data_IF_926710044370
#
_entry.id   IF_926710044370
#
_cell.length_a   1.000
_cell.length_b   1.000
_cell.length_c   1.000
_cell.angle_alpha   90.00
_cell.angle_beta   90.00
_cell.angle_gamma   90.00
#
_symmetry.space_group_name_H-M   'P 1'
#
loop_
_entity.id
_entity.type
_entity.pdbx_description
1 polymer ?
#
# COMPACT_ATOMS: atom_id res chain seq x y z
N UNK A 1 -33.72 -26.65 41.09
CA UNK A 1 -32.82 -25.89 40.81
C UNK A 1 -32.24 -25.95 39.26
N UNK A 2 -32.78 -25.21 38.59
CA UNK A 2 -32.27 -24.71 36.88
C UNK A 2 -32.47 -23.19 36.36
N UNK A 3 -31.09 -22.76 37.67
CA UNK A 3 -31.03 -20.52 36.95
C UNK A 3 -30.40 -21.21 36.10
N UNK A 4 -31.39 -20.67 34.91
CA UNK A 4 -30.24 -20.06 33.42
C UNK A 4 -29.90 -18.53 34.24
N UNK A 5 -28.83 -18.84 33.91
CA UNK A 5 -28.10 -17.36 33.56
C UNK A 5 -28.34 -16.49 32.14
N UNK A 6 -28.25 -15.79 31.93
CA UNK A 6 -28.37 -14.80 31.06
C UNK A 6 -26.89 -14.33 30.78
N UNK A 7 -26.65 -15.00 29.49
CA UNK A 7 -25.37 -14.64 29.28
C UNK A 7 -25.00 -12.86 28.68
N UNK A 8 -24.79 -12.21 29.45
CA UNK A 8 -24.49 -10.78 29.54
C UNK A 8 -23.63 -10.62 28.05
N UNK A 9 -23.25 -10.33 26.97
CA UNK A 9 -22.96 -9.79 26.20
C UNK A 9 -22.11 -8.37 26.41
N UNK A 10 -20.93 -8.53 26.48
CA UNK A 10 -20.28 -7.16 26.68
C UNK A 10 -20.54 -6.07 25.69
N UNK A 11 -21.35 -4.48 26.22
CA UNK A 11 -21.30 -3.71 25.75
C UNK A 11 -20.40 -2.85 25.06
N UNK A 12 -20.80 -3.33 23.70
CA UNK A 12 -20.11 -2.46 22.58
C UNK A 12 -20.47 -0.95 22.61
N UNK A 13 -18.95 -0.50 22.52
CA UNK A 13 -19.04 1.20 22.02
C UNK A 13 -19.73 1.38 20.79
N UNK A 14 -20.66 2.55 20.81
CA UNK A 14 -20.74 3.55 19.59
C UNK A 14 -19.86 3.40 18.56
N UNK A 15 -19.77 2.91 17.57
CA UNK A 15 -18.52 2.95 16.19
C UNK A 15 -17.96 4.43 16.19
N UNK A 16 -17.35 4.91 16.79
CA UNK A 16 -16.85 6.16 17.03
C UNK A 16 -15.44 5.97 15.97
N UNK A 17 -15.38 6.48 14.86
CA UNK A 17 -14.21 6.62 13.93
C UNK A 17 -13.22 7.57 14.30
N UNK A 18 -12.24 7.73 15.45
CA UNK A 18 -11.18 8.13 16.05
C UNK A 18 -9.92 8.56 15.11
N UNK A 19 -9.84 7.59 14.00
CA UNK A 19 -8.94 7.84 13.00
C UNK A 19 -8.80 8.57 11.77
N UNK A 20 -9.73 9.15 11.45
CA UNK A 20 -10.01 9.97 10.65
C UNK A 20 -10.19 11.41 11.02
N UNK A 21 -9.22 12.63 11.20
CA UNK A 21 -9.08 13.81 11.49
C UNK A 21 -10.35 14.60 10.80
N UNK A 22 -10.88 16.25 11.31
CA UNK A 22 -11.91 16.40 10.71
C UNK A 22 -10.68 17.47 9.55
N UNK A 23 -11.14 17.88 8.60
CA UNK A 23 -10.47 17.68 7.15
C UNK A 23 -10.38 19.04 6.67
N UNK A 24 -11.79 19.96 7.78
CA UNK A 24 -11.37 21.17 6.98
C UNK A 24 -10.97 22.31 7.99
N UNK A 25 -9.58 21.86 9.17
CA UNK A 25 -9.13 22.49 9.58
C UNK A 25 -6.96 22.15 9.63
N UNK A 26 -7.30 21.24 8.43
CA UNK A 26 -5.76 20.11 8.49
C UNK A 26 -5.05 21.27 7.45
N UNK A 27 -5.67 21.76 6.73
CA UNK A 27 -4.63 22.28 5.04
C UNK A 27 -4.67 23.84 5.08
N UNK A 28 -3.24 24.32 5.02
CA UNK A 28 -2.94 25.66 4.78
C UNK A 28 -2.19 25.55 3.11
N UNK A 29 -2.82 25.96 1.82
CA UNK A 29 -2.68 25.67 0.50
C UNK A 29 -1.48 25.96 0.09
N UNK A 30 -1.49 27.23 0.64
CA UNK A 30 -0.36 28.32 -0.22
C UNK A 30 1.05 28.23 -0.20
N UNK A 31 1.62 26.74 -0.23
CA UNK A 31 2.70 26.88 -0.61
C UNK A 31 3.02 26.47 -2.05
N UNK A 32 4.52 27.14 -2.23
CA UNK A 32 5.16 26.74 -3.33
C UNK A 32 6.00 25.32 -3.35
N UNK A 33 5.76 24.39 -4.94
CA UNK A 33 6.17 23.63 -5.03
C UNK A 33 7.83 23.14 -5.17
N UNK A 34 8.27 22.57 -4.42
CA UNK A 34 9.52 22.48 -4.71
C UNK A 34 10.42 21.88 -5.98
N UNK A 35 11.48 22.11 -6.74
CA UNK A 35 12.27 21.84 -7.38
C UNK A 35 12.60 20.27 -7.34
N UNK A 36 12.50 19.86 -8.76
CA UNK A 36 12.67 18.30 -8.61
C UNK A 36 14.61 17.84 -8.13
N UNK A 37 14.26 16.95 -7.46
CA UNK A 37 15.76 16.52 -6.69
C UNK A 37 16.58 16.07 -8.29
N UNK A 38 18.21 16.19 -8.04
CA UNK A 38 18.68 15.73 -9.08
C UNK A 38 19.03 14.69 -9.48
N UNK A 39 19.58 13.41 -10.23
CA UNK A 39 19.74 12.45 -10.55
C UNK A 39 21.25 11.92 -8.95
N UNK A 40 22.13 12.34 -9.03
CA UNK A 40 22.99 12.61 -7.78
C UNK A 40 22.36 12.59 -6.43
N UNK A 41 21.29 13.13 -5.92
CA UNK A 41 20.71 13.23 -4.72
C UNK A 41 20.21 11.68 -4.20
N UNK A 42 19.40 11.05 -5.35
CA UNK A 42 18.95 9.74 -5.46
C UNK A 42 19.83 8.50 -5.30
N UNK A 43 20.77 8.38 -5.80
CA UNK A 43 21.81 7.81 -5.84
C UNK A 43 22.89 7.72 -4.50
N UNK A 44 22.93 9.07 -3.84
CA UNK A 44 23.61 9.77 -2.88
C UNK A 44 22.72 9.16 -1.91
N UNK A 45 21.38 9.22 -1.57
CA UNK A 45 20.68 8.12 -0.53
C UNK A 45 20.69 6.77 -0.35
N UNK A 46 21.00 5.92 -1.39
CA UNK A 46 21.34 4.61 -0.74
C UNK A 46 22.71 4.20 -0.90
N UNK A 47 23.48 5.45 -0.74
CA UNK A 47 25.16 5.40 -0.74
C UNK A 47 25.66 6.24 0.31
N UNK A 48 25.00 6.82 1.18
CA UNK A 48 25.02 7.61 2.56
C UNK A 48 23.87 6.80 3.66
N UNK A 49 22.90 5.94 2.99
CA UNK A 49 22.46 5.38 4.22
C UNK A 49 22.71 3.87 3.90
N UNK A 50 22.68 2.78 5.40
CA UNK A 50 23.14 1.76 5.24
C UNK A 50 21.58 1.13 5.02
N UNK A 51 21.99 -0.37 4.42
CA UNK A 51 20.72 -1.11 3.95
C UNK A 51 20.14 -1.85 5.37
N UNK A 52 18.57 -2.42 5.42
CA UNK A 52 18.59 -2.97 6.28
C UNK A 52 19.16 -4.78 5.48
N UNK A 53 19.45 -4.86 7.40
CA UNK A 53 20.56 -6.11 8.02
C UNK A 53 19.37 -6.91 6.76
N UNK A 54 18.19 -7.32 6.75
CA UNK A 54 17.95 -8.73 5.97
C UNK A 54 17.02 -8.12 4.72
N UNK A 55 17.73 -7.36 3.78
CA UNK A 55 17.55 -7.04 2.58
C UNK A 55 18.34 -8.35 1.92
N UNK A 56 19.45 -9.01 1.84
CA UNK A 56 19.60 -10.09 1.07
C UNK A 56 18.90 -11.18 1.41
N UNK A 57 17.97 -11.14 2.47
CA UNK A 57 16.81 -12.87 2.45
C UNK A 57 15.83 -12.40 1.73
N UNK A 58 15.58 -10.95 1.72
CA UNK A 58 14.76 -11.29 0.81
C UNK A 58 14.87 -10.87 -0.78
N UNK A 59 15.95 -10.56 -0.67
CA UNK A 59 16.58 -10.43 -2.52
C UNK A 59 16.24 -11.52 -2.88
N UNK A 60 16.70 -12.62 -2.00
CA UNK A 60 16.72 -14.73 -2.31
C UNK A 60 15.33 -14.67 -2.71
N UNK A 61 14.26 -14.26 -1.66
CA UNK A 61 12.97 -14.68 -1.65
C UNK A 61 12.13 -14.26 -3.13
N UNK A 62 12.33 -13.15 -3.44
CA UNK A 62 12.18 -12.33 -4.57
C UNK A 62 12.42 -12.93 -5.44
N UNK A 63 13.97 -13.23 -5.85
CA UNK A 63 14.24 -13.81 -7.11
C UNK A 63 14.02 -15.13 -7.06
N UNK A 64 13.53 -16.00 -5.97
CA UNK A 64 13.06 -17.35 -6.39
C UNK A 64 11.58 -16.95 -6.57
N UNK A 65 11.03 -16.57 -5.91
CA UNK A 65 9.12 -16.18 -6.67
C UNK A 65 9.13 -15.61 -7.84
N UNK A 66 10.40 -14.53 -8.64
CA UNK A 66 10.16 -14.17 -9.80
C UNK A 66 10.50 -15.50 -10.68
N UNK A 67 11.35 -16.41 -9.91
CA UNK A 67 11.70 -17.35 -11.48
C UNK A 67 11.08 -19.01 -11.35
N UNK A 68 9.78 -18.92 -10.29
CA UNK A 68 9.14 -20.03 -10.21
C UNK A 68 7.95 -19.30 -11.35
N UNK A 69 7.39 -18.02 -11.14
CA UNK A 69 6.53 -17.44 -12.28
C UNK A 69 6.91 -16.76 -13.38
N UNK A 70 7.94 -16.77 -14.17
CA UNK A 70 8.43 -16.47 -14.68
C UNK A 70 8.18 -17.83 -15.86
N UNK A 71 8.80 -19.05 -15.01
CA UNK A 71 9.14 -20.33 -16.34
C UNK A 71 7.58 -20.43 -16.14
N UNK A 72 6.29 -20.21 -15.71
CA UNK A 72 5.53 -20.25 -16.04
C UNK A 72 3.99 -19.56 -16.47
N UNK A 73 5.09 -18.40 -17.62
CA UNK A 73 4.85 -16.87 -17.98
C UNK A 73 3.57 -16.35 -17.18
N UNK A 74 3.70 -16.25 -15.83
CA UNK A 74 2.68 -15.56 -15.19
C UNK A 74 3.09 -14.43 -14.99
N UNK A 75 2.25 -13.15 -14.96
CA UNK A 75 2.48 -12.03 -14.90
C UNK A 75 2.41 -11.41 -12.86
N UNK A 76 2.99 -10.40 -12.96
CA UNK A 76 3.34 -10.58 -11.58
C UNK A 76 3.45 -9.34 -11.09
N UNK A 77 2.94 -8.57 -10.28
CA UNK A 77 2.53 -7.52 -9.47
C UNK A 77 2.89 -7.18 -8.43
N UNK A 78 4.04 -6.10 -7.91
CA UNK A 78 4.10 -5.33 -6.87
C UNK A 78 3.08 -4.76 -6.33
N UNK A 79 2.42 -5.23 -4.85
CA UNK A 79 1.68 -3.98 -4.40
C UNK A 79 2.31 -3.41 -3.25
N UNK A 80 2.14 -2.14 -3.42
CA UNK A 80 2.75 -1.39 -1.94
C UNK A 80 1.79 -1.07 -1.05
N UNK A 81 1.62 -1.57 0.11
CA UNK A 81 0.45 -1.22 1.04
C UNK A 81 0.62 -0.50 2.61
N UNK A 82 -0.03 0.13 3.00
CA UNK A 82 0.04 0.55 4.13
C UNK A 82 1.41 1.73 4.33
N UNK A 83 1.39 2.49 5.82
CA UNK A 83 2.15 3.86 6.00
C UNK A 83 3.56 3.40 6.13
N UNK A 84 4.59 4.43 5.78
CA UNK A 84 5.94 4.37 6.54
C UNK A 84 6.05 5.20 7.65
N UNK A 85 6.96 4.68 8.43
CA UNK A 85 7.36 6.02 9.49
C UNK A 85 8.00 6.66 9.47
N UNK A 86 8.77 7.54 10.11
CA UNK A 86 10.08 8.33 9.97
C UNK A 86 10.45 8.55 11.95
N UNK A 87 11.28 7.53 12.24
CA UNK A 87 11.95 7.76 13.37
C UNK A 87 12.35 8.80 13.53
N UNK A 88 12.36 9.56 14.82
CA UNK A 88 12.53 10.52 15.80
C UNK A 88 14.19 10.14 15.58
N UNK A 89 14.06 9.35 16.32
CA UNK A 89 15.25 8.74 17.30
C UNK A 89 15.47 7.19 17.05
N UNK A 90 17.28 7.08 17.12
CA UNK A 90 17.94 5.74 16.62
C UNK A 90 17.27 4.85 17.46
N UNK A 91 17.17 5.13 18.95
CA UNK A 91 16.43 4.03 20.04
C UNK A 91 15.13 4.65 19.94
N UNK A 92 14.39 4.19 18.66
CA UNK A 92 12.46 5.05 18.62
C UNK A 92 12.04 4.58 19.70
N UNK A 93 11.68 5.76 20.01
CA UNK A 93 10.54 6.23 20.86
C UNK A 93 9.31 6.98 20.46
N UNK A 94 9.86 7.86 19.57
CA UNK A 94 8.61 8.38 18.48
C UNK A 94 9.01 8.76 17.13
N UNK A 95 7.95 8.58 16.38
CA UNK A 95 7.64 8.87 14.90
C UNK A 95 7.32 9.13 13.98
N UNK A 96 7.14 9.92 12.94
CA UNK A 96 6.11 10.15 11.94
C UNK A 96 5.61 9.40 11.55
N UNK A 97 3.55 8.77 11.43
CA UNK A 97 3.42 8.13 10.49
C UNK A 97 2.43 8.77 9.86
N UNK A 98 2.55 8.04 8.52
CA UNK A 98 1.70 8.37 6.98
C UNK A 98 0.56 7.52 7.30
N UNK A 99 -0.70 8.34 7.64
CA UNK A 99 -2.31 7.44 7.81
C UNK A 99 -2.53 6.41 6.95
N UNK A 100 -2.36 5.04 7.12
CA UNK A 100 -2.87 4.46 6.27
C UNK A 100 -3.53 3.24 6.38
N UNK A 101 -4.27 2.40 6.63
CA UNK A 101 -4.44 1.02 7.29
C UNK A 101 -4.13 -0.28 6.06
N UNK A 102 -3.89 0.53 5.05
CA UNK A 102 -3.78 -0.54 4.11
C UNK A 102 -5.01 -1.47 3.30
N UNK A 103 -6.38 -1.31 3.36
CA UNK A 103 -7.46 -1.82 2.65
C UNK A 103 -7.03 -1.12 1.38
N UNK A 104 -6.99 -0.44 0.64
CA UNK A 104 -6.66 -0.62 -0.58
C UNK A 104 -6.03 -1.44 -1.13
N UNK A 105 -4.56 -1.38 -0.96
CA UNK A 105 -3.65 -2.22 -0.79
C UNK A 105 -4.03 -3.82 -0.69
N UNK A 106 -4.64 -4.49 0.60
CA UNK A 106 -5.02 -5.47 1.11
C UNK A 106 -5.98 -5.80 -0.42
N UNK A 107 -7.26 -5.32 -0.66
CA UNK A 107 -8.61 -5.56 -1.44
C UNK A 107 -7.38 -5.42 -2.93
N UNK A 108 -6.72 -4.52 -2.99
CA UNK A 108 -6.28 -4.49 -4.45
C UNK A 108 -5.49 -6.53 -4.99
N UNK A 109 -4.72 -6.34 -4.08
CA UNK A 109 -3.94 -7.61 -4.05
C UNK A 109 -4.87 -8.85 -4.03
N UNK A 110 -5.97 -9.01 -3.40
CA UNK A 110 -7.26 -10.08 -3.75
C UNK A 110 -7.53 -10.31 -5.13
N UNK A 111 -7.43 -9.18 -5.87
CA UNK A 111 -8.64 -9.07 -6.77
C UNK A 111 -7.32 -9.23 -7.89
N UNK A 112 -6.36 -9.07 -7.77
CA UNK A 112 -4.96 -9.27 -8.75
C UNK A 112 -4.62 -10.70 -8.78
N UNK A 113 -4.86 -11.30 -7.82
CA UNK A 113 -4.49 -12.85 -7.71
C UNK A 113 -5.92 -13.89 -7.87
N UNK A 114 -6.71 -13.21 -7.92
CA UNK A 114 -8.35 -13.96 -8.59
C UNK A 114 -8.47 -13.75 -9.82
N UNK A 115 -7.62 -12.70 -10.63
CA UNK A 115 -7.27 -12.18 -11.73
C UNK A 115 -5.92 -12.41 -12.75
N UNK A 116 -5.87 -13.93 -12.00
CA UNK A 116 -4.14 -14.75 -12.63
C UNK A 116 -3.27 -13.79 -12.50
N UNK A 117 -2.48 -12.84 -11.60
CA UNK A 117 -1.61 -12.69 -10.82
C UNK A 117 -1.02 -13.02 -9.88
N UNK A 118 0.26 -13.42 -9.97
CA UNK A 118 1.08 -13.46 -8.71
C UNK A 118 1.24 -12.31 -8.34
N UNK A 119 1.36 -11.86 -6.50
CA UNK A 119 1.32 -10.71 -6.23
C UNK A 119 2.62 -10.45 -4.90
N UNK A 120 2.99 -10.00 -5.38
CA UNK A 120 4.30 -9.61 -4.32
C UNK A 120 3.70 -8.18 -3.47
N UNK A 121 3.35 -8.47 -1.86
CA UNK A 121 2.94 -7.38 -1.38
C UNK A 121 4.17 -6.93 -0.05
N UNK A 122 4.46 -5.94 -0.40
CA UNK A 122 5.01 -4.87 0.55
C UNK A 122 4.28 -3.99 1.03
N UNK A 123 4.23 -4.38 2.55
CA UNK A 123 3.15 -4.08 3.26
C UNK A 123 3.77 -3.69 5.22
N UNK A 124 3.38 -2.44 5.07
CA UNK A 124 3.49 -1.96 6.45
C UNK A 124 3.34 -3.15 7.61
N UNK A 125 3.82 -3.15 8.07
CA UNK A 125 3.93 -4.56 9.28
C UNK A 125 3.04 -4.45 10.34
N UNK A 126 1.86 -5.20 10.60
CA UNK A 126 0.71 -4.93 11.10
C UNK A 126 -0.83 -4.32 10.54
N UNK A 127 -0.39 -3.33 9.15
CA UNK A 127 -1.31 -2.88 8.27
C UNK A 127 -2.17 -4.06 8.08
N UNK A 128 -3.68 -4.05 7.18
CA UNK A 128 -4.44 -5.20 6.69
C UNK A 128 -3.56 -5.87 5.65
N UNK A 129 -3.71 -7.04 5.80
CA UNK A 129 -3.36 -8.39 5.08
C UNK A 129 -4.34 -8.85 4.23
N UNK A 130 -4.15 -9.35 2.61
CA UNK A 130 -5.27 -9.75 1.65
C UNK A 130 -5.72 -11.15 2.66
N UNK A 131 -6.89 -11.39 1.99
CA UNK A 131 -7.97 -12.34 3.27
C UNK A 131 -7.90 -11.86 4.38
N UNK A 132 -6.71 -11.78 5.18
CA UNK A 132 -6.81 -11.61 6.71
C UNK A 132 -7.66 -10.01 7.34
N UNK A 133 -7.72 -9.08 6.22
CA UNK A 133 -8.39 -7.92 6.36
C UNK A 133 -10.04 -8.16 6.39
N UNK A 134 -10.69 -9.21 6.03
CA UNK A 134 -12.31 -9.29 6.41
C UNK A 134 -12.33 -9.62 7.98
N UNK A 135 -11.45 -9.93 9.02
CA UNK A 135 -11.12 -10.57 10.60
C UNK A 135 -10.57 -9.14 11.55
N UNK A 136 -9.38 -8.64 11.03
CA UNK A 136 -8.98 -8.10 11.66
C UNK A 136 -9.00 -6.47 12.22
N UNK A 137 -9.81 -5.84 11.09
CA UNK A 137 -10.41 -4.76 11.58
C UNK A 137 -12.04 -4.06 11.70
N UNK A 138 -12.12 -5.51 11.89
CA UNK A 138 -13.62 -5.60 12.31
C UNK A 138 -13.36 -4.68 13.56
N UNK A 139 -14.95 -4.34 14.24
CA UNK A 139 -14.95 -4.26 15.56
C UNK A 139 -15.00 -5.65 16.74
N UNK A 140 -15.09 -6.08 15.77
CA UNK A 140 -15.12 -7.62 16.55
C UNK A 140 -13.98 -8.28 16.65
N UNK A 141 -13.68 -8.98 17.99
CA UNK A 141 -12.41 -9.82 18.47
C UNK A 141 -12.80 -11.04 17.07
N UNK A 142 -11.65 -11.41 17.24
CA UNK A 142 -11.45 -13.11 16.32
C UNK A 142 -11.98 -13.96 17.00
N UNK A 143 -12.47 -14.08 18.12
CA UNK A 143 -13.14 -15.36 18.59
C UNK A 143 -14.54 -14.88 19.03
N UNK A 144 -15.32 -13.62 18.34
CA UNK A 144 -16.85 -13.73 18.26
C UNK A 144 -17.25 -14.51 16.83
N UNK A 145 -16.06 -14.97 16.15
CA UNK A 145 -16.32 -15.48 14.71
C UNK A 145 -16.57 -16.99 15.29
N UNK A 146 -16.03 -17.38 16.37
CA UNK A 146 -16.04 -18.52 17.29
C UNK A 146 -17.48 -18.84 17.77
N UNK A 147 -17.37 -20.45 17.50
CA UNK A 147 -18.05 -21.20 18.95
C UNK A 147 -17.84 -22.21 19.50
N UNK A 148 -17.89 -22.53 20.56
CA UNK A 148 -17.76 -24.12 21.14
C UNK A 148 -18.75 -24.85 20.87
N UNK A 149 -18.91 -25.75 20.08
CA UNK A 149 -19.53 -26.91 20.29
C UNK A 149 -19.18 -28.28 20.44
N UNK A 150 -19.50 -29.16 21.31
CA UNK A 150 -19.33 -31.02 21.42
C UNK A 150 -17.84 -30.76 22.01
N UNK A 151 -17.72 -29.73 22.53
CA UNK A 151 -15.62 -29.54 22.90
C UNK A 151 -15.20 -28.82 22.21
N UNK A 152 -15.36 -28.56 20.82
CA UNK A 152 -14.27 -28.39 19.98
C UNK A 152 -14.60 -26.60 19.50
N UNK A 153 -14.21 -26.01 19.11
CA UNK A 153 -14.38 -24.78 18.20
C UNK A 153 -14.84 -24.65 16.90
N UNK A 154 -15.29 -24.35 16.63
CA UNK A 154 -16.16 -24.22 15.33
C UNK A 154 -16.47 -22.40 14.67
N UNK A 155 -16.82 -22.31 13.55
CA UNK A 155 -16.77 -21.20 13.44
C UNK A 155 -18.42 -21.06 13.63
N UNK A 156 -18.98 -20.01 13.89
CA UNK A 156 -19.96 -19.68 13.67
C UNK A 156 -20.53 -19.78 12.60
N UNK A 157 -21.96 -20.22 12.86
CA UNK A 157 -22.81 -20.44 11.09
C UNK A 157 -23.13 -19.52 10.38
N UNK A 158 -23.44 -18.19 11.09
CA UNK A 158 -23.67 -16.80 10.51
C UNK A 158 -22.48 -16.21 9.83
N UNK A 159 -20.95 -16.88 9.91
CA UNK A 159 -20.09 -16.43 9.57
C UNK A 159 -19.72 -17.65 8.83
N UNK A 160 -20.01 -18.82 8.29
CA UNK A 160 -19.37 -19.95 8.05
C UNK A 160 -19.57 -19.85 6.66
N UNK A 161 -20.31 -19.37 5.46
CA UNK A 161 -20.41 -19.60 3.94
C UNK A 161 -19.37 -18.42 3.73
N UNK A 162 -18.95 -16.99 3.94
CA UNK A 162 -18.20 -16.32 4.01
C UNK A 162 -16.60 -16.64 4.34
N UNK A 163 -16.55 -17.02 5.67
CA UNK A 163 -15.32 -17.57 6.05
C UNK A 163 -14.85 -18.70 5.28
N UNK A 164 -15.56 -19.71 4.86
CA UNK A 164 -15.17 -20.90 4.02
C UNK A 164 -15.06 -20.80 2.76
N UNK A 165 -15.44 -19.33 2.01
CA UNK A 165 -14.71 -18.55 0.68
C UNK A 165 -13.42 -18.21 0.85
N UNK A 166 -13.19 -17.58 1.83
CA UNK A 166 -12.05 -16.77 1.88
C UNK A 166 -10.98 -18.12 2.79
N UNK A 167 -11.46 -18.58 3.49
CA UNK A 167 -10.41 -20.02 3.64
C UNK A 167 -10.04 -20.77 2.33
N UNK A 168 -11.24 -21.15 1.64
CA UNK A 168 -10.88 -21.62 -0.12
C UNK A 168 -9.71 -20.94 -0.48
N UNK A 169 -9.98 -19.41 -1.07
CA UNK A 169 -8.78 -18.69 -1.71
C UNK A 169 -7.78 -18.48 -0.93
N UNK A 170 -7.57 -18.32 0.56
CA UNK A 170 -6.56 -18.52 1.19
C UNK A 170 -5.39 -19.67 0.68
N UNK A 171 -6.33 -20.83 1.07
CA UNK A 171 -5.53 -22.17 0.29
C UNK A 171 -4.61 -21.88 -0.45
N UNK A 172 -5.98 -21.40 -1.31
CA UNK A 172 -5.60 -22.18 -3.35
C UNK A 172 -4.17 -21.14 -3.29
N UNK A 173 -3.98 -19.84 -2.73
CA UNK A 173 -3.20 -19.10 -2.87
C UNK A 173 -1.84 -19.40 -2.19
N UNK A 174 -1.59 -20.04 -1.21
CA UNK A 174 -0.58 -20.83 -0.77
C UNK A 174 -0.08 -22.29 -1.64
N UNK A 175 -1.14 -22.56 -1.85
CA UNK A 175 -0.53 -23.91 -2.30
C UNK A 175 -0.08 -23.76 -3.68
N UNK A 176 -0.21 -22.84 -4.43
CA UNK A 176 -0.20 -22.61 -6.30
C UNK A 176 1.71 -21.01 -5.51
N UNK A 177 1.83 -21.09 -4.82
CA UNK A 177 2.74 -20.05 -4.62
C UNK A 177 2.58 -18.87 -5.24
N UNK A 178 1.32 -18.03 -5.20
CA UNK A 178 0.95 -17.14 -5.49
C UNK A 178 0.95 -15.64 -5.17
N UNK A 179 1.30 -15.64 -3.71
CA UNK A 179 1.42 -14.39 -2.38
C UNK A 179 2.35 -14.44 -1.67
N UNK A 180 3.44 -13.65 -2.36
CA UNK A 180 4.86 -13.09 -1.02
C UNK A 180 4.50 -11.78 -0.32
N UNK A 181 4.62 -12.15 0.45
CA UNK A 181 4.69 -10.84 1.67
C UNK A 181 5.61 -10.47 2.01
N UNK A 182 5.81 -9.20 1.79
CA UNK A 182 7.44 -8.65 2.23
C UNK A 182 6.78 -7.07 3.11
N UNK A 183 7.18 -7.61 4.78
CA UNK A 183 6.94 -6.48 5.45
C UNK A 183 7.90 -5.14 5.71
N UNK A 184 7.39 -4.20 5.71
CA UNK A 184 8.63 -2.86 6.40
C UNK A 184 7.84 -1.92 7.22
N UNK A 185 8.40 -0.97 8.17
CA UNK A 185 7.74 -0.35 9.20
C UNK A 185 8.15 1.23 8.67
N UNK A 186 9.87 1.74 8.58
CA UNK A 186 10.21 2.97 8.36
C UNK A 186 10.04 3.55 6.63
N UNK A 187 10.16 4.46 6.33
CA UNK A 187 10.22 4.88 4.77
C UNK A 187 11.45 4.46 4.19
N UNK A 188 12.85 4.40 4.96
CA UNK A 188 14.26 3.59 4.75
C UNK A 188 13.84 2.23 4.02
N UNK A 189 13.40 1.39 4.89
CA UNK A 189 13.14 0.26 4.75
C UNK A 189 12.18 0.10 3.70
N UNK A 190 11.19 0.71 2.93
CA UNK A 190 10.76 0.86 2.15
C UNK A 190 11.42 1.15 1.22
N UNK A 191 12.14 1.80 1.00
CA UNK A 191 12.82 2.28 -0.41
C UNK A 191 14.10 2.01 -1.03
N UNK A 192 14.71 0.38 0.14
CA UNK A 192 15.57 -0.32 -0.01
C UNK A 192 15.19 -1.21 -0.58
N UNK A 193 14.06 -1.69 0.02
CA UNK A 193 13.02 -2.56 -0.21
C UNK A 193 12.08 -2.75 -1.70
N UNK A 194 11.78 -1.51 -2.01
CA UNK A 194 11.16 -1.13 -3.26
C UNK A 194 12.41 -1.44 -4.57
N UNK A 195 13.39 -0.24 -4.04
CA UNK A 195 14.23 -0.36 -5.10
C UNK A 195 14.81 -1.64 -5.20
N UNK A 196 15.06 -2.72 -4.37
CA UNK A 196 15.50 -4.06 -4.48
C UNK A 196 14.41 -5.30 -5.80
N UNK A 197 13.20 -5.57 -5.36
CA UNK A 197 11.98 -6.18 -5.80
C UNK A 197 11.81 -4.86 -7.09
N UNK A 198 11.85 -4.37 -7.41
CA UNK A 198 12.19 -3.00 -9.05
C UNK A 198 13.53 -3.94 -10.13
N UNK A 199 14.65 -3.86 -9.53
CA UNK A 199 15.97 -4.04 -9.89
C UNK A 199 15.37 -5.61 -10.49
N UNK A 200 14.82 -6.19 -9.98
CA UNK A 200 14.64 -7.93 -9.93
C UNK A 200 13.52 -8.16 -10.87
N UNK A 201 12.42 -7.42 -10.58
CA UNK A 201 11.26 -7.63 -11.31
C UNK A 201 11.51 -7.13 -13.31
N UNK A 202 12.36 -6.36 -12.94
CA UNK A 202 13.15 -5.68 -14.15
C UNK A 202 13.41 -6.62 -15.35
N UNK A 203 13.63 -8.42 -15.25
CA UNK A 203 13.85 -9.36 -15.56
C UNK A 203 12.33 -9.69 -16.16
N UNK A 204 11.31 -9.72 -16.00
CA UNK A 204 10.02 -9.59 -16.92
C UNK A 204 9.59 -8.86 -16.96
N UNK A 205 10.56 -7.95 -17.30
CA UNK A 205 9.93 -6.85 -18.34
C UNK A 205 8.54 -6.24 -18.36
N UNK A 206 7.75 -6.40 -19.82
CA UNK A 206 6.50 -5.55 -19.65
C UNK A 206 5.19 -6.60 -18.70
N UNK A 207 5.73 -8.17 -18.04
CA UNK A 207 4.97 -8.91 -17.68
C UNK A 207 4.83 -8.57 -16.50
N UNK A 208 6.07 -7.80 -15.79
CA UNK A 208 5.71 -6.81 -14.19
C UNK A 208 4.85 -5.69 -14.17
N UNK A 209 4.21 -5.42 -12.98
CA UNK A 209 2.86 -4.65 -13.08
C UNK A 209 3.39 -4.02 -11.25
N UNK A 210 3.65 -2.61 -11.53
CA UNK A 210 4.03 -1.69 -10.10
C UNK A 210 2.63 -1.05 -9.51
N UNK A 211 1.92 -1.52 -8.21
CA UNK A 211 0.71 -0.83 -8.16
C UNK A 211 1.09 -0.26 -7.24
N UNK A 212 1.33 1.21 -6.68
CA UNK A 212 2.31 2.02 -5.66
C UNK A 212 1.29 2.64 -4.67
N UNK A 213 0.09 1.85 -3.87
CA UNK A 213 -0.69 2.16 -2.92
C UNK A 213 -0.26 2.71 -1.54
N UNK A 214 0.86 2.45 -1.68
CA UNK A 214 1.85 2.70 0.23
C UNK A 214 1.13 4.61 0.70
N UNK A 215 1.34 4.61 1.50
CA UNK A 215 1.55 6.21 2.06
C UNK A 215 2.65 6.32 2.05
N UNK A 216 3.58 6.80 1.38
CA UNK A 216 5.08 7.05 1.48
C UNK A 216 5.02 8.62 1.95
N UNK A 217 5.78 8.91 3.01
CA UNK A 217 6.54 10.10 3.64
C UNK A 217 6.95 10.74 2.90
N UNK A 218 6.74 12.05 2.80
CA UNK A 218 7.16 13.07 2.01
C UNK A 218 8.70 13.38 2.37
N UNK A 219 8.57 13.60 3.49
CA UNK A 219 10.08 13.91 4.51
C UNK A 219 10.45 13.02 5.14
N UNK A 220 11.56 13.21 5.89
CA UNK A 220 12.95 12.00 6.48
C UNK A 220 13.67 12.86 7.46
N UNK A 221 13.99 12.22 8.65
CA UNK A 221 15.12 12.86 9.23
C UNK A 221 16.72 12.26 8.69
N UNK A 222 17.67 12.71 8.02
CA UNK A 222 18.79 12.27 7.85
C UNK A 222 19.35 11.31 8.91
N UNK A 223 20.03 10.10 8.47
CA UNK A 223 20.85 9.40 9.73
C UNK A 223 21.83 10.16 10.40
N UNK A 224 22.42 11.28 9.82
CA UNK A 224 23.97 11.64 10.34
C UNK A 224 22.94 12.94 11.30
N UNK A 225 21.63 13.31 11.47
CA UNK A 225 21.14 14.15 12.21
C UNK A 225 20.18 13.60 13.47
N UNK A 226 19.67 11.76 13.07
CA UNK A 226 18.99 11.49 14.31
C UNK A 226 19.65 11.20 15.35
N UNK A 227 19.24 11.80 16.27
CA UNK A 227 19.64 11.48 17.66
C UNK A 227 19.46 9.92 18.48
N UNK A 228 20.84 9.47 18.73
CA UNK A 228 20.59 8.59 19.70
C UNK A 228 19.40 7.63 20.66
N UNK A 229 19.16 8.51 21.74
CA UNK A 229 18.53 8.44 22.60
C UNK A 229 17.17 9.22 22.52
N UNK A 230 15.87 9.13 23.16
CA UNK A 230 14.70 9.74 23.38
C UNK A 230 14.60 11.50 23.57
N UNK A 231 14.42 12.17 22.99
CA UNK A 231 14.58 13.90 23.24
C UNK A 231 13.58 14.35 24.14
N UNK A 232 14.53 14.72 25.39
CA UNK A 232 13.63 15.30 26.10
C UNK A 232 13.32 16.27 26.01
N UNK A 233 12.62 17.01 27.38
CA UNK A 233 11.24 18.01 27.24
C UNK A 233 12.21 19.09 28.22
N UNK A 234 13.22 18.85 28.69
CA UNK A 234 13.56 19.71 29.88
C UNK A 234 14.96 20.42 28.65
N UNK A 235 15.32 20.17 27.93
CA UNK A 235 16.34 20.28 26.74
C UNK A 235 15.41 21.38 25.58
N UNK A 236 14.38 21.30 26.26
CA UNK A 236 13.68 22.73 24.65
C UNK A 236 14.02 24.06 24.77
N UNK A 237 14.49 25.10 24.24
CA UNK A 237 14.32 26.64 24.39
C UNK A 237 12.93 26.82 24.24
N UNK A 238 12.13 27.59 25.37
CA UNK A 238 11.34 28.02 25.20
C UNK A 238 9.84 27.05 25.42
N UNK A 239 10.56 25.50 26.13
CA UNK A 239 9.42 24.73 25.95
C UNK A 239 8.48 23.85 24.83
N UNK A 240 9.36 24.05 23.03
CA UNK A 240 8.61 24.13 22.10
C UNK A 240 9.96 22.87 21.60
N UNK A 241 9.75 21.96 20.58
CA UNK A 241 9.87 20.96 20.35
C UNK A 241 9.73 21.28 18.64
N UNK A 242 10.78 21.72 18.19
CA UNK A 242 11.11 22.13 16.69
C UNK A 242 11.67 20.29 16.02
N UNK A 243 11.53 20.46 14.71
CA UNK A 243 11.95 19.15 14.17
C UNK A 243 12.18 19.25 12.59
N UNK A 244 13.36 19.51 12.62
CA UNK A 244 13.41 19.57 10.92
C UNK A 244 13.96 18.97 10.11
N UNK A 245 13.14 18.58 9.40
CA UNK A 245 13.09 16.87 8.25
C UNK A 245 13.20 17.68 6.95
N UNK A 246 14.10 16.57 5.96
CA UNK A 246 14.43 17.00 4.82
C UNK A 246 13.47 16.33 3.98
N UNK A 247 13.42 16.82 2.37
CA UNK A 247 12.23 15.93 1.50
C UNK A 247 13.07 14.98 1.65
N UNK A 248 12.36 13.61 1.13
CA UNK A 248 12.78 12.54 0.33
C UNK A 248 12.56 12.61 -1.11
N UNK A 249 13.96 11.98 -1.63
CA UNK A 249 14.12 12.19 -2.79
C UNK A 249 13.09 11.24 -4.22
N UNK A 250 12.28 11.79 -4.80
CA UNK A 250 11.78 11.55 -5.64
C UNK A 250 11.68 10.16 -6.66
N UNK A 251 11.96 9.05 -6.07
CA UNK A 251 12.77 7.79 -6.22
C UNK A 251 11.42 7.12 -7.36
N UNK A 252 10.52 7.54 -7.76
CA UNK A 252 9.75 7.35 -8.40
C UNK A 252 10.05 7.91 -10.22
N UNK A 253 11.26 8.62 -9.99
CA UNK A 253 11.62 8.99 -12.00
C UNK A 253 12.67 8.20 -11.70
N UNK A 254 13.34 7.23 -10.81
CA UNK A 254 14.24 5.88 -11.24
C UNK A 254 13.60 4.64 -11.09
N UNK A 255 12.49 4.39 -10.64
CA UNK A 255 11.66 3.56 -10.77
C UNK A 255 11.53 3.10 -12.24
N UNK A 256 11.00 4.39 -12.92
CA UNK A 256 10.46 4.71 -14.44
C UNK A 256 12.32 4.42 -15.22
N UNK A 257 12.90 5.10 -14.79
CA UNK A 257 14.17 5.97 -16.09
C UNK A 257 15.13 4.40 -15.75
N UNK A 258 15.29 3.69 -15.01
CA UNK A 258 16.51 2.75 -14.23
C UNK A 258 15.97 1.31 -13.52
N UNK A 259 14.56 1.61 -12.94
CA UNK A 259 14.86 -0.17 -12.44
C UNK A 259 13.97 -0.78 -12.69
N UNK A 260 13.53 -0.06 -13.32
CA UNK A 260 11.98 -1.40 -14.06
C UNK A 260 11.37 -0.29 -15.28
N UNK A 261 12.62 0.34 -16.53
CA UNK A 261 11.63 1.00 -17.23
C UNK A 261 10.58 0.22 -18.75
N UNK A 262 10.47 -0.87 -18.23
CA UNK A 262 9.80 -1.51 -19.32
C UNK A 262 8.44 -1.74 -18.99
N UNK A 263 8.16 -1.89 -17.82
CA UNK A 263 7.29 -2.45 -16.83
C UNK A 263 6.17 -1.38 -16.62
N UNK A 264 4.80 -1.73 -16.23
CA UNK A 264 3.63 -1.39 -15.76
C UNK A 264 4.03 -0.10 -14.82
N UNK A 265 3.69 1.12 -14.85
CA UNK A 265 3.80 1.73 -13.13
C UNK A 265 2.31 2.65 -12.88
N UNK A 266 1.27 1.75 -12.06
CA UNK A 266 0.74 2.90 -11.35
C UNK A 266 1.10 3.36 -10.21
N UNK A 267 0.90 4.32 -10.02
CA UNK A 267 0.40 5.62 -8.89
C UNK A 267 -0.53 6.01 -7.95
N UNK A 268 -0.61 6.45 -7.14
CA UNK A 268 -2.01 6.92 -6.49
C UNK A 268 -1.79 8.30 -6.30
N UNK A 269 -2.60 9.10 -5.93
CA UNK A 269 -2.97 10.07 -5.57
C UNK A 269 -3.88 10.62 -4.37
N UNK A 270 -3.92 11.11 -3.49
CA UNK A 270 -4.83 11.77 -2.64
C UNK A 270 -5.04 13.11 -2.67
N UNK A 271 -6.09 13.57 -2.71
CA UNK A 271 -6.28 14.63 -2.01
C UNK A 271 -7.64 15.07 -1.88
N UNK A 272 -8.07 16.46 -1.59
CA UNK A 272 -9.27 16.67 -1.24
C UNK A 272 -10.08 17.45 -2.07
N UNK A 273 -9.80 18.03 -2.75
CA UNK A 273 -10.06 19.08 -4.12
C UNK A 273 -10.06 18.30 -5.64
N UNK A 274 -11.32 18.53 -6.30
CA UNK A 274 -10.96 17.77 -7.64
C UNK A 274 -10.44 18.40 -8.76
N UNK A 275 -10.27 19.56 -8.81
CA UNK A 275 -9.33 20.04 -9.62
C UNK A 275 -7.29 20.42 -9.59
N UNK A 276 -7.68 20.59 -8.05
CA UNK A 276 -6.31 19.90 -7.41
C UNK A 276 -5.73 18.63 -7.48
N UNK A 277 -6.37 17.41 -7.78
CA UNK A 277 -6.24 15.93 -8.04
C UNK A 277 -5.80 15.76 -9.71
N UNK A 278 -6.48 16.14 -10.26
CA UNK A 278 -6.20 16.07 -11.86
C UNK A 278 -4.82 16.96 -12.22
N UNK A 279 -4.78 18.08 -11.85
CA UNK A 279 -3.39 18.65 -11.57
C UNK A 279 -2.48 18.15 -11.34
N UNK A 280 -2.69 17.73 -9.95
CA UNK A 280 -1.25 17.05 -9.23
C UNK A 280 -1.05 15.77 -10.11
N UNK A 281 -1.86 14.72 -10.67
CA UNK A 281 -1.94 13.34 -11.43
C UNK A 281 -1.22 14.09 -12.34
N UNK A 282 -1.90 14.59 -13.31
CA UNK A 282 -1.13 15.07 -14.90
C UNK A 282 0.14 15.26 -14.12
N UNK A 283 0.49 16.08 -13.05
CA UNK A 283 2.25 17.07 -13.14
C UNK A 283 2.65 15.53 -12.38
N UNK A 284 2.37 14.73 -11.99
CA UNK A 284 2.81 13.47 -11.81
C UNK A 284 3.64 12.63 -12.80
N UNK A 285 2.44 12.53 -13.93
CA UNK A 285 2.37 11.40 -14.44
C UNK A 285 3.70 12.50 -15.87
N UNK A 286 4.14 14.03 -16.20
CA UNK A 286 4.77 14.47 -17.02
C UNK A 286 6.07 14.62 -15.88
N UNK A 287 6.08 14.53 -14.47
CA UNK A 287 7.70 14.37 -14.13
C UNK A 287 8.45 12.86 -13.80
N UNK A 288 7.08 11.85 -13.58
CA UNK A 288 8.14 10.42 -13.62
C UNK A 288 8.12 9.64 -15.06
N UNK A 289 6.89 10.16 -16.21
CA UNK A 289 6.95 9.39 -17.03
C UNK A 289 6.05 8.12 -17.26
N UNK A 290 5.54 7.91 -16.18
CA UNK A 290 4.53 6.72 -15.97
C UNK A 290 3.64 6.46 -16.21
N UNK A 291 2.99 5.31 -16.63
CA UNK A 291 2.00 5.15 -17.53
C UNK A 291 0.28 5.28 -17.15
N UNK A 292 -0.08 5.35 -15.38
CA UNK A 292 -1.41 5.96 -14.93
C UNK A 292 -0.66 6.28 -14.03
N UNK A 293 -1.71 7.09 -12.82
CA UNK A 293 -2.43 8.06 -11.93
C UNK A 293 -3.79 7.14 -11.69
N UNK A 294 -3.70 6.69 -10.38
CA UNK A 294 -5.53 6.79 -10.07
C UNK A 294 -5.16 7.67 -8.66
N UNK A 295 -6.04 8.42 -8.78
CA UNK A 295 -6.41 9.81 -8.33
C UNK A 295 -7.93 9.04 -7.38
N UNK A 296 -7.64 9.66 -6.01
CA UNK A 296 -8.62 9.59 -5.24
C UNK A 296 -8.91 10.79 -4.14
N UNK A 297 -10.46 11.03 -4.28
CA UNK A 297 -10.67 12.39 -2.94
C UNK A 297 -10.82 11.64 -1.98
N UNK A 298 -10.26 12.53 -0.55
CA UNK A 298 -10.46 12.08 0.74
C UNK A 298 -12.00 10.83 1.10
N UNK A 299 -13.21 11.88 1.21
CA UNK A 299 -14.66 12.07 1.05
C UNK A 299 -14.96 10.99 0.45
N UNK A 300 -14.41 10.22 -0.57
CA UNK A 300 -15.23 9.61 -1.63
C UNK A 300 -14.79 7.98 -2.28
N UNK A 301 -13.00 8.17 -1.86
CA UNK A 301 -12.11 7.38 -1.82
C UNK A 301 -12.56 6.09 -1.99
N UNK A 302 -13.52 5.53 -1.43
CA UNK A 302 -14.30 4.28 -1.53
C UNK A 302 -15.23 3.36 -2.64
N UNK A 303 -15.66 5.23 -2.98
CA UNK A 303 -16.93 4.63 -4.17
C UNK A 303 -16.39 5.26 -5.71
N UNK A 304 -15.35 6.53 -5.44
CA UNK A 304 -15.07 6.51 -6.42
C UNK A 304 -13.51 6.92 -6.48
N UNK A 305 -13.17 6.89 -7.84
CA UNK A 305 -11.42 7.17 -8.10
C UNK A 305 -11.57 7.39 -9.56
N UNK A 306 -10.45 8.25 -10.02
CA UNK A 306 -10.36 8.83 -11.41
C UNK A 306 -8.88 7.94 -11.51
N UNK A 307 -8.95 7.81 -12.97
CA UNK A 307 -7.61 6.99 -13.87
C UNK A 307 -7.31 8.05 -14.59
N UNK A 308 -6.09 8.36 -14.19
CA UNK A 308 -5.44 9.72 -15.12
C UNK A 308 -4.28 9.53 -16.10
N UNK A 309 -4.40 9.69 -17.38
CA UNK A 309 -3.53 9.09 -18.06
C UNK A 309 -2.88 10.53 -18.92
N UNK A 310 -1.87 10.77 -19.77
CA UNK A 310 -1.21 11.54 -20.03
C UNK A 310 -2.26 12.94 -21.19
N UNK A 311 -3.00 11.60 -21.92
CA UNK A 311 -4.16 12.25 -22.66
C UNK A 311 -5.64 12.35 -22.62
N UNK A 312 -5.69 11.43 -21.00
CA UNK A 312 -7.19 11.04 -20.97
C UNK A 312 -7.35 11.09 -19.21
N UNK A 313 -8.33 10.97 -18.97
CA UNK A 313 -9.33 11.29 -17.72
C UNK A 313 -10.58 10.29 -17.54
N UNK A 314 -10.21 9.47 -16.47
CA UNK A 314 -11.80 8.18 -16.38
C UNK A 314 -11.99 8.35 -15.14
N UNK A 315 -13.50 8.58 -15.21
CA UNK A 315 -13.99 8.20 -13.40
C UNK A 315 -14.20 6.94 -13.51
N UNK A 316 -13.91 6.03 -12.62
CA UNK A 316 -14.87 5.16 -12.04
C UNK A 316 -16.02 5.10 -10.65
N UNK A 317 -16.66 5.00 -10.98
CA UNK A 317 -17.40 5.11 -9.85
C UNK A 317 -18.55 3.91 -9.41
N UNK A 318 -19.00 3.35 -8.16
CA UNK A 318 -20.04 2.39 -7.63
C UNK A 318 -20.86 2.49 -8.16
N UNK A 319 -22.19 1.97 -8.45
CA UNK A 319 -23.77 2.18 -8.49
C UNK A 319 -23.93 2.56 -6.84
N UNK A 320 -25.06 2.68 -7.24
CA UNK A 320 -25.74 2.86 -5.66
C UNK A 320 -26.18 1.71 -5.53
N UNK A 321 -26.29 0.51 -6.09
CA UNK A 321 -26.91 -0.58 -5.34
C UNK A 321 -25.13 -1.48 -5.09
N UNK A 322 -24.17 -1.34 -5.90
CA UNK A 322 -23.00 -1.80 -5.33
C UNK A 322 -22.47 -0.91 -4.03
N UNK A 323 -22.81 -0.17 -3.78
CA UNK A 323 -22.65 0.71 -2.26
C UNK A 323 -23.52 0.24 -1.22
N UNK A 324 -24.88 0.17 -1.44
CA UNK A 324 -25.46 -0.86 -0.90
C UNK A 324 -25.06 -1.97 -0.19
N UNK A 325 -24.67 -3.22 -1.35
CA UNK A 325 -24.38 -4.11 -1.09
C UNK A 325 -22.61 -4.50 -0.72
N UNK A 326 -22.14 -3.17 -0.45
CA UNK A 326 -20.69 -3.02 0.05
C UNK A 326 -19.52 -3.63 -0.95
N UNK A 327 -19.72 -3.57 -1.90
CA UNK A 327 -18.47 -4.41 -3.11
C UNK A 327 -17.45 -3.31 -3.08
N UNK A 328 -16.34 -3.58 -2.67
CA UNK A 328 -14.82 -2.92 -3.14
C UNK A 328 -14.60 -2.50 -4.47
N UNK A 329 -14.52 -0.85 -4.13
CA UNK A 329 -14.08 -0.19 -5.61
C UNK A 329 -13.11 -0.87 -6.15
N UNK A 330 -12.41 -1.75 -5.07
CA UNK A 330 -10.87 -2.39 -6.46
C UNK A 330 -11.67 -3.32 -7.05
N UNK A 331 -12.71 -3.89 -7.27
CA UNK A 331 -13.89 -4.68 -8.09
C UNK A 331 -13.61 -4.28 -9.49
N UNK A 332 -13.45 -2.88 -9.28
CA UNK A 332 -13.64 -2.03 -10.95
C UNK A 332 -12.59 -1.44 -10.79
N UNK A 333 -11.39 -1.51 -10.24
CA UNK A 333 -10.24 -0.45 -10.59
C UNK A 333 -9.41 -1.81 -10.72
N UNK A 334 -9.31 -3.33 -10.54
CA UNK A 334 -8.01 -3.62 -11.28
C UNK A 334 -8.65 -4.74 -12.59
N UNK A 335 -9.93 -4.77 -12.83
CA UNK A 335 -9.89 -4.93 -14.13
C UNK A 335 -9.78 -4.11 -15.78
N UNK A 336 -9.46 -2.39 -15.38
CA UNK A 336 -9.27 -1.58 -15.56
C UNK A 336 -7.55 -1.43 -15.84
N UNK A 337 -7.20 -1.84 -14.90
CA UNK A 337 -5.87 -1.99 -14.66
C UNK A 337 -5.24 -2.86 -15.63
N UNK A 338 -5.71 -3.81 -15.17
CA UNK A 338 -5.14 -5.47 -16.23
C UNK A 338 -5.15 -4.86 -17.61
N UNK A 339 -6.82 -4.54 -18.08
CA UNK A 339 -6.88 -4.16 -19.53
C UNK A 339 -5.55 -2.52 -19.99
N UNK A 340 -5.19 -2.33 -19.24
CA UNK A 340 -4.14 -1.15 -19.83
C UNK A 340 -2.86 -1.76 -19.81
N UNK A 341 -2.76 -2.96 -18.47
CA UNK A 341 -0.97 -3.61 -18.58
C UNK A 341 -1.60 -4.79 -19.58
N UNK A 342 -2.51 -5.03 -20.40
CA UNK A 342 -2.78 -6.36 -21.49
C UNK A 342 -2.09 -5.06 -22.47
N UNK A 343 -2.58 -4.10 -22.86
CA UNK A 343 -2.58 -3.25 -24.04
C UNK A 343 -1.06 -2.60 -24.15
N UNK A 344 -0.52 -2.48 -22.50
CA UNK A 344 1.20 -2.11 -22.95
C UNK A 344 1.77 -3.06 -23.34
N UNK A 345 1.87 -4.40 -22.48
CA UNK A 345 2.62 -5.96 -23.14
C UNK A 345 2.12 -6.26 -24.41
N UNK A 346 1.12 -5.72 -24.98
CA UNK A 346 1.04 -6.21 -27.08
C UNK A 346 2.13 -4.94 -27.27
N UNK A 347 1.67 -3.88 -26.59
CA UNK A 347 2.45 -2.57 -27.41
C UNK A 347 4.25 -2.90 -27.30
N UNK A 348 4.52 -3.14 -26.12
CA UNK A 348 6.17 -3.58 -25.87
C UNK A 348 6.36 -4.51 -26.48
N UNK A 349 5.33 -5.96 -27.39
CA UNK A 349 5.93 -7.28 -28.02
C UNK A 349 6.03 -6.71 -29.32
N UNK A 350 5.14 -5.47 -30.02
CA UNK A 350 5.58 -4.99 -31.26
C UNK A 350 6.69 -4.49 -31.23
N UNK A 351 7.21 -3.69 -30.13
CA UNK A 351 8.57 -2.69 -30.16
C UNK A 351 9.58 -3.77 -30.15
N UNK A 352 9.44 -5.64 -30.04
CA UNK A 352 10.29 -6.05 -29.53
C UNK A 352 11.29 -6.49 -27.86
N UNK A 353 10.31 -5.57 -27.24
CA UNK A 353 10.84 -5.44 -25.66
C UNK A 353 9.90 -6.07 -25.08
#
# INVERSE_FOLDING_TARGET
MSSSNPIHGSPTSSRVHTSIPETSSAIDRSLPEFPAANPIDEDNYFKTHKPPNYLSSISKDVADFINFHHLSKRKIVLVTSGGTTVPLENNTVRFIDNFSAGTRGATSAEYFLESNYAVIFLHREFSLLPYSRHYSHTTNCFLDYMIEKDGKVQVNDSYQKEMLLVLKKHKFIHENNLLLKIPFTTVHQYLFTLKLIAQELSVIGSNALFYLAAAVSDFFLPSSRIPEHKIQSQETVGGKLVVDLEPVPKFLSRLVDSWAPISMIVSFKLETDNEILIKKARGALKRYNHQLVIGNLLQSRKIEVVFVTNDSEKWIKLSSDQINNNIDIESLIIPEVIKQHSLLIEEKKKLGL
#
